data_IF_956929064986
#
_entry.id   IF_956929064986
#
_cell.length_a   1.000
_cell.length_b   1.000
_cell.length_c   1.000
_cell.angle_alpha   90.00
_cell.angle_beta   90.00
_cell.angle_gamma   90.00
#
_symmetry.space_group_name_H-M   'P 1'
#
loop_
_entity.id
_entity.type
_entity.pdbx_description
1 polymer ?
#
# COMPACT_ATOMS: atom_id res chain seq x y z
N UNK A 1 0.52 14.41 36.94
CA UNK A 1 1.99 13.79 36.50
C UNK A 1 1.99 12.67 35.35
N UNK A 2 2.59 13.51 34.29
CA UNK A 2 2.78 12.88 33.20
C UNK A 2 3.68 11.76 32.78
N UNK A 3 3.10 10.44 32.39
CA UNK A 3 3.96 9.42 32.32
C UNK A 3 4.75 9.61 31.27
N UNK A 4 5.69 9.87 31.40
CA UNK A 4 6.49 10.00 30.53
C UNK A 4 6.98 8.18 29.11
N UNK A 5 6.11 7.89 28.71
CA UNK A 5 5.20 7.11 27.53
C UNK A 5 6.87 6.99 26.94
N UNK A 6 7.51 5.74 27.21
CA UNK A 6 9.29 5.12 26.06
C UNK A 6 8.63 5.21 25.06
N UNK A 7 9.45 6.04 23.83
CA UNK A 7 9.36 5.73 22.50
C UNK A 7 8.88 4.63 21.96
N UNK A 8 7.63 4.22 21.28
CA UNK A 8 7.94 2.82 21.04
C UNK A 8 8.48 2.42 20.56
N UNK A 9 9.01 0.92 20.52
CA UNK A 9 10.17 0.50 19.83
C UNK A 9 10.25 0.18 18.53
N UNK A 10 10.92 0.46 17.98
CA UNK A 10 10.64 0.25 16.79
C UNK A 10 10.35 -1.42 16.21
N UNK A 11 9.56 -1.63 15.04
CA UNK A 11 9.15 -3.18 15.09
C UNK A 11 10.61 -3.90 14.36
N UNK A 12 10.79 -5.09 14.41
CA UNK A 12 11.93 -5.59 14.40
C UNK A 12 11.92 -5.72 12.45
N UNK A 13 13.14 -5.74 11.91
CA UNK A 13 13.11 -5.46 10.46
C UNK A 13 13.16 -7.22 9.62
N UNK A 14 12.50 -7.29 8.71
CA UNK A 14 11.76 -6.65 7.52
C UNK A 14 10.58 -6.67 8.30
N UNK A 15 9.84 -5.12 7.88
CA UNK A 15 8.21 -5.15 8.35
C UNK A 15 7.42 -4.49 6.79
N UNK A 16 6.28 -5.14 6.46
CA UNK A 16 5.91 -4.81 5.56
C UNK A 16 4.54 -4.53 6.28
N UNK A 17 4.08 -3.11 6.04
CA UNK A 17 2.81 -2.20 5.47
C UNK A 17 1.81 -2.49 4.51
N UNK A 18 0.88 -2.88 4.83
CA UNK A 18 -0.41 -3.02 3.45
C UNK A 18 -1.70 -2.72 3.94
N UNK A 19 -2.78 -2.20 3.12
CA UNK A 19 -3.89 -1.83 3.61
C UNK A 19 -4.49 -2.92 3.29
N UNK A 20 -4.31 -3.95 4.52
CA UNK A 20 -4.78 -5.46 4.25
C UNK A 20 -6.49 -5.12 3.99
N UNK A 21 -7.26 -4.58 4.99
CA UNK A 21 -8.98 -4.29 4.36
C UNK A 21 -8.96 -4.26 3.08
N UNK A 22 -8.09 -3.06 2.60
CA UNK A 22 -8.97 -2.11 1.68
C UNK A 22 -8.46 -3.72 0.20
N UNK A 23 -7.47 -4.22 0.67
CA UNK A 23 -7.39 -4.99 -0.61
C UNK A 23 -7.74 -6.13 -0.14
N UNK A 24 -8.56 -6.66 0.53
CA UNK A 24 -9.02 -7.77 0.66
C UNK A 24 -10.61 -7.54 -0.01
N UNK A 25 -11.12 -6.31 0.05
CA UNK A 25 -12.28 -5.83 -0.06
C UNK A 25 -12.13 -5.55 -1.70
N UNK A 26 -11.14 -5.30 -2.22
CA UNK A 26 -11.02 -5.32 -3.81
C UNK A 26 -10.56 -5.91 -4.62
N UNK A 27 -9.75 -6.97 -4.03
CA UNK A 27 -9.52 -8.78 -4.42
C UNK A 27 -11.22 -9.36 -4.03
N UNK A 28 -11.60 -9.56 -2.96
CA UNK A 28 -12.99 -9.84 -3.10
C UNK A 28 -14.35 -9.64 -4.11
N UNK A 29 -14.10 -8.36 -4.10
CA UNK A 29 -14.99 -7.95 -5.52
C UNK A 29 -14.24 -7.85 -6.53
N UNK A 30 -13.27 -7.86 -6.93
CA UNK A 30 -12.68 -8.22 -8.88
C UNK A 30 -12.67 -9.64 -8.74
N UNK A 31 -13.06 -10.62 -7.65
CA UNK A 31 -13.27 -11.80 -8.08
C UNK A 31 -14.32 -12.28 -8.05
N UNK A 32 -15.63 -11.70 -7.11
CA UNK A 32 -17.17 -11.68 -7.34
C UNK A 32 -17.52 -11.07 -8.72
N UNK A 33 -17.34 -10.00 -8.94
CA UNK A 33 -17.36 -9.03 -10.53
C UNK A 33 -16.48 -10.34 -11.39
N UNK A 34 -15.62 -10.85 -11.38
CA UNK A 34 -15.29 -11.69 -12.63
C UNK A 34 -15.64 -13.12 -13.11
N UNK A 35 -16.46 -13.81 -11.53
CA UNK A 35 -17.42 -14.87 -11.77
C UNK A 35 -18.60 -14.42 -11.89
N UNK A 36 -19.16 -13.61 -11.67
CA UNK A 36 -20.57 -13.31 -12.21
C UNK A 36 -20.34 -12.78 -14.15
N UNK A 37 -19.83 -11.98 -14.14
CA UNK A 37 -19.98 -11.74 -15.59
C UNK A 37 -19.34 -12.76 -16.71
N UNK A 38 -18.20 -14.18 -15.81
CA UNK A 38 -18.04 -15.03 -16.96
C UNK A 38 -18.72 -16.04 -16.82
N UNK A 39 -19.60 -16.22 -15.62
CA UNK A 39 -21.05 -16.73 -15.46
C UNK A 39 -22.27 -16.21 -16.61
N UNK A 40 -22.72 -14.95 -16.56
CA UNK A 40 -23.18 -14.60 -18.00
C UNK A 40 -23.15 -15.20 -18.84
N UNK A 41 -21.53 -14.53 -19.27
CA UNK A 41 -21.02 -14.88 -20.83
C UNK A 41 -21.63 -16.67 -20.60
N UNK A 42 -21.29 -17.72 -20.19
CA UNK A 42 -21.21 -18.90 -19.85
C UNK A 42 -22.70 -19.11 -20.63
N UNK A 43 -23.69 -19.19 -19.74
CA UNK A 43 -24.75 -19.30 -18.96
C UNK A 43 -25.81 -18.52 -20.51
N UNK A 44 -25.43 -17.46 -21.15
CA UNK A 44 -26.25 -17.29 -22.24
C UNK A 44 -26.19 -18.01 -23.28
N UNK A 45 -27.48 -18.93 -23.59
CA UNK A 45 -27.57 -19.60 -25.19
C UNK A 45 -27.08 -18.79 -26.35
N UNK A 46 -27.35 -17.64 -26.66
CA UNK A 46 -27.94 -16.76 -27.79
C UNK A 46 -26.63 -16.03 -27.88
N UNK A 47 -25.28 -15.84 -27.41
CA UNK A 47 -24.18 -15.32 -27.99
C UNK A 47 -23.28 -16.36 -28.68
N UNK A 48 -22.54 -15.45 -29.32
CA UNK A 48 -21.69 -16.22 -30.74
C UNK A 48 -20.16 -16.35 -29.42
N UNK A 49 -19.52 -17.25 -30.40
CA UNK A 49 -18.63 -17.31 -29.60
C UNK A 49 -17.24 -16.04 -29.58
N UNK A 50 -17.76 -15.07 -30.27
CA UNK A 50 -16.81 -13.91 -30.25
C UNK A 50 -17.33 -12.85 -29.13
N UNK A 51 -18.69 -12.94 -29.14
CA UNK A 51 -19.20 -12.29 -27.70
C UNK A 51 -18.83 -12.71 -26.60
N UNK A 52 -18.97 -14.12 -26.69
CA UNK A 52 -18.49 -14.67 -25.00
C UNK A 52 -17.32 -14.53 -24.80
N UNK A 53 -16.40 -14.64 -25.72
CA UNK A 53 -14.48 -14.06 -25.90
C UNK A 53 -14.63 -12.59 -25.16
N UNK A 54 -15.76 -11.57 -25.61
CA UNK A 54 -15.48 -10.27 -25.51
C UNK A 54 -16.03 -9.78 -23.90
N UNK A 55 -16.70 -10.94 -23.32
CA UNK A 55 -17.44 -10.64 -22.36
C UNK A 55 -16.30 -11.06 -21.07
N UNK A 56 -15.85 -12.27 -21.28
CA UNK A 56 -14.59 -12.62 -20.21
C UNK A 56 -13.24 -11.74 -20.68
N UNK A 57 -12.81 -11.46 -21.85
CA UNK A 57 -11.62 -10.14 -21.37
C UNK A 57 -12.29 -9.32 -20.89
N UNK A 58 -13.36 -8.77 -21.21
CA UNK A 58 -14.16 -7.80 -20.09
C UNK A 58 -13.58 -7.84 -18.99
N UNK A 59 -14.37 -8.87 -18.34
CA UNK A 59 -14.44 -9.26 -16.93
C UNK A 59 -12.48 -9.63 -16.36
N UNK A 60 -12.02 -9.97 -17.37
CA UNK A 60 -10.69 -9.42 -16.61
C UNK A 60 -9.95 -8.86 -17.00
N UNK A 61 -10.14 -7.56 -17.68
CA UNK A 61 -9.33 -6.52 -18.12
C UNK A 61 -10.27 -5.61 -16.20
N UNK A 62 -11.00 -5.41 -16.11
CA UNK A 62 -11.68 -5.20 -14.85
C UNK A 62 -11.59 -5.49 -13.49
N UNK A 63 -11.31 -6.88 -13.66
CA UNK A 63 -10.93 -7.07 -12.27
C UNK A 63 -9.24 -6.86 -12.26
N UNK A 64 -8.27 -7.03 -13.44
CA UNK A 64 -7.16 -6.68 -13.20
C UNK A 64 -6.83 -5.37 -12.95
N UNK A 65 -8.14 -4.14 -13.08
CA UNK A 65 -7.63 -3.38 -12.30
C UNK A 65 -7.45 -2.61 -11.08
N UNK A 66 -8.84 -4.26 -10.33
CA UNK A 66 -9.13 -4.03 -8.80
C UNK A 66 -7.60 -4.95 -8.18
N UNK A 67 -7.06 -5.74 -9.14
CA UNK A 67 -5.74 -6.26 -8.49
C UNK A 67 -4.91 -5.30 -9.05
N UNK A 68 -4.48 -4.59 -9.72
CA UNK A 68 -3.75 -3.46 -9.55
C UNK A 68 -3.80 -2.52 -8.70
N UNK A 69 -5.16 -2.05 -8.13
CA UNK A 69 -5.38 -1.06 -7.07
C UNK A 69 -4.94 -1.57 -5.77
N UNK A 70 -5.08 -3.04 -5.56
CA UNK A 70 -4.61 -3.42 -4.62
C UNK A 70 -3.26 -3.98 -4.57
N UNK A 71 -2.10 -3.78 -4.71
CA UNK A 71 -0.95 -3.97 -4.90
C UNK A 71 -0.04 -2.88 -4.06
N UNK A 72 -0.45 -1.80 -3.61
CA UNK A 72 0.49 -0.50 -2.94
C UNK A 72 0.82 -1.58 -1.70
N UNK A 73 2.12 -1.20 -1.19
CA UNK A 73 2.89 -1.67 0.03
C UNK A 73 4.33 -1.07 0.71
N UNK A 74 4.07 -0.96 1.47
CA UNK A 74 5.55 -0.50 2.15
C UNK A 74 6.47 -1.46 2.80
N UNK A 75 7.50 -1.46 2.42
CA UNK A 75 8.23 -2.30 3.18
C UNK A 75 9.35 -1.89 3.48
N UNK A 76 9.94 -1.79 4.76
CA UNK A 76 11.20 -1.86 5.94
C UNK A 76 11.75 -2.70 5.73
N UNK A 77 13.23 -2.47 5.59
CA UNK A 77 14.36 -3.37 5.76
C UNK A 77 15.63 -2.45 6.15
N UNK A 78 16.75 -3.74 6.47
CA UNK A 78 18.02 -2.41 7.33
C UNK A 78 18.98 -1.84 6.33
N UNK A 79 18.77 -1.93 4.97
CA UNK A 79 19.06 -1.04 3.94
C UNK A 79 18.43 -0.07 3.77
N UNK A 80 17.09 0.46 3.81
CA UNK A 80 15.76 1.20 3.61
C UNK A 80 14.43 0.76 3.73
N UNK A 81 13.93 1.44 2.46
CA UNK A 81 12.41 1.04 2.31
C UNK A 81 12.16 1.34 0.79
N UNK A 82 11.56 0.32 0.89
CA UNK A 82 10.76 -0.01 -0.51
C UNK A 82 9.26 0.52 -0.41
N UNK A 83 8.99 1.67 -1.34
CA UNK A 83 7.53 1.93 -1.73
C UNK A 83 7.03 1.62 -2.94
N UNK A 84 6.08 0.76 -2.69
CA UNK A 84 5.33 0.00 -4.01
C UNK A 84 4.02 0.72 -4.08
N UNK A 85 3.92 1.55 -5.25
CA UNK A 85 2.46 1.80 -5.24
C UNK A 85 1.87 1.24 -6.72
N UNK A 86 0.80 2.27 -7.50
CA UNK A 86 -0.03 0.84 -8.14
C UNK A 86 0.90 0.76 -9.51
N UNK A 87 1.87 1.55 -9.91
CA UNK A 87 2.30 1.99 -11.35
C UNK A 87 4.39 1.52 -10.88
N UNK A 88 4.47 2.15 -9.93
CA UNK A 88 6.10 2.48 -9.71
C UNK A 88 6.38 2.40 -8.51
N UNK A 89 7.95 2.06 -8.14
CA UNK A 89 7.90 1.13 -7.32
C UNK A 89 9.58 2.23 -6.95
N UNK A 90 9.77 2.71 -5.96
CA UNK A 90 11.01 3.05 -5.26
C UNK A 90 11.60 2.92 -4.18
N UNK A 91 12.78 2.18 -4.30
CA UNK A 91 13.87 1.85 -3.32
C UNK A 91 14.35 2.96 -2.94
N UNK A 92 14.36 3.81 -1.46
CA UNK A 92 14.81 4.70 -0.98
C UNK A 92 15.71 4.11 0.26
N UNK A 93 17.37 4.29 0.38
CA UNK A 93 17.69 4.76 1.75
C UNK A 93 17.24 5.55 2.80
N UNK A 94 17.28 4.79 3.97
CA UNK A 94 17.21 5.67 5.35
C UNK A 94 17.56 6.95 4.93
N UNK A 95 18.75 7.35 4.73
CA UNK A 95 19.35 8.66 4.63
C UNK A 95 18.40 9.53 4.03
N UNK A 96 17.78 9.30 2.46
CA UNK A 96 16.36 9.81 1.57
C UNK A 96 15.52 10.23 2.16
N UNK A 97 15.41 9.65 3.61
CA UNK A 97 13.59 9.74 4.38
C UNK A 97 14.33 10.72 5.14
N UNK A 98 13.46 12.20 4.95
CA UNK A 98 13.64 12.82 6.19
C UNK A 98 12.70 12.68 7.06
N UNK A 99 11.49 12.81 6.58
CA UNK A 99 10.10 12.82 7.38
C UNK A 99 9.13 12.10 6.90
N UNK A 100 8.81 11.44 7.67
CA UNK A 100 7.45 10.61 7.05
C UNK A 100 5.95 11.38 8.27
N UNK A 101 4.60 11.75 6.98
CA UNK A 101 3.94 12.54 7.27
C UNK A 101 2.50 11.96 7.13
N UNK A 102 1.51 12.53 7.86
CA UNK A 102 0.20 11.59 7.90
C UNK A 102 -0.68 13.07 8.30
N UNK A 103 -1.16 13.75 7.65
CA UNK A 103 -2.28 15.04 8.17
C UNK A 103 -3.37 14.53 8.46
N UNK A 104 -3.96 15.13 9.50
CA UNK A 104 -5.74 15.25 9.13
C UNK A 104 -6.08 15.51 8.10
N UNK A 105 -6.79 14.07 7.02
CA UNK A 105 -7.25 14.80 5.66
C UNK A 105 -6.81 13.77 4.58
N UNK A 106 -4.93 13.76 5.10
CA UNK A 106 -4.47 12.77 4.08
C UNK A 106 -5.14 11.85 3.30
N UNK A 107 -4.93 11.21 2.04
CA UNK A 107 -5.14 9.75 1.65
C UNK A 107 -4.26 8.66 2.09
N UNK A 108 -2.94 9.23 2.27
CA UNK A 108 -1.62 8.17 2.64
C UNK A 108 -0.62 9.10 3.22
N UNK A 109 0.56 7.66 3.46
CA UNK A 109 1.70 8.96 4.18
C UNK A 109 1.98 9.68 3.29
N UNK A 110 2.74 10.32 3.16
CA UNK A 110 3.79 11.14 2.40
C UNK A 110 5.07 11.11 2.92
N UNK A 111 6.18 10.40 2.01
CA UNK A 111 7.41 11.02 2.51
C UNK A 111 8.64 12.07 1.91
N UNK A 112 8.93 13.09 2.75
CA UNK A 112 9.79 13.82 2.73
C UNK A 112 11.13 13.60 2.44
N UNK A 113 11.70 13.85 1.44
CA UNK A 113 13.10 13.22 0.80
C UNK A 113 14.10 14.20 0.66
N UNK A 114 15.13 13.89 0.72
CA UNK A 114 16.50 14.81 0.87
C UNK A 114 16.83 15.57 -0.43
N UNK A 115 16.17 15.08 -1.70
CA UNK A 115 15.99 15.73 -2.76
C UNK A 115 15.09 16.75 -3.06
N UNK A 116 14.53 17.69 -2.09
CA UNK A 116 13.33 18.07 -1.43
C UNK A 116 12.15 17.51 -2.08
N UNK A 117 11.89 16.62 -2.66
CA UNK A 117 10.37 16.22 -3.43
C UNK A 117 9.90 15.60 -2.09
N UNK A 118 8.45 15.14 -2.19
CA UNK A 118 7.72 13.88 -1.24
C UNK A 118 6.91 13.12 -2.21
N UNK A 119 7.49 12.22 -1.47
CA UNK A 119 6.93 10.54 -2.06
C UNK A 119 5.70 9.97 -1.47
N UNK A 120 4.70 9.71 -2.43
CA UNK A 120 3.35 9.24 -1.68
C UNK A 120 3.28 7.92 -1.62
N UNK A 121 3.31 7.31 -0.65
CA UNK A 121 3.80 6.18 -0.11
C UNK A 121 1.88 5.33 0.03
N UNK A 122 1.42 4.64 -0.73
CA UNK A 122 -0.05 4.17 -0.77
C UNK A 122 -0.08 3.03 0.00
N UNK A 123 1.03 2.26 0.48
CA UNK A 123 0.73 1.34 1.40
C UNK A 123 0.18 1.66 2.71
N UNK A 124 0.35 2.81 3.18
CA UNK A 124 -0.37 3.17 4.70
C UNK A 124 -1.54 4.00 4.43
N UNK A 125 -3.15 3.78 4.17
CA UNK A 125 -3.93 4.72 4.03
C UNK A 125 -4.63 4.76 5.39
N UNK A 126 -5.04 6.26 5.30
CA UNK A 126 -6.12 5.91 6.84
C UNK A 126 -7.62 5.36 6.31
N UNK A 127 -8.31 5.14 5.35
CA UNK A 127 -9.38 4.87 4.37
C UNK A 127 -10.38 4.18 5.77
N UNK A 128 -10.55 3.16 5.30
CA UNK A 128 -11.03 2.21 5.93
C UNK A 128 -10.49 1.49 7.65
N UNK A 129 -9.48 1.70 7.84
CA UNK A 129 -8.28 1.71 9.24
C UNK A 129 -7.63 2.51 9.11
N UNK A 130 -8.39 3.63 10.18
CA UNK A 130 -7.57 4.91 10.21
C UNK A 130 -6.69 4.84 11.35
N UNK A 131 -7.19 3.91 12.29
CA UNK A 131 -6.39 3.95 14.12
C UNK A 131 -5.10 2.71 13.25
N UNK A 132 -5.10 2.19 12.56
CA UNK A 132 -3.65 1.04 11.88
C UNK A 132 -3.13 2.11 11.39
N UNK A 133 -3.79 2.98 9.85
CA UNK A 133 -2.64 3.73 9.43
C UNK A 133 -2.15 4.56 10.52
N UNK A 134 -2.55 5.27 11.31
CA UNK A 134 -2.33 6.35 12.35
C UNK A 134 -0.22 5.32 13.48
N UNK A 135 -0.90 3.84 13.39
CA UNK A 135 -0.24 3.36 14.21
C UNK A 135 1.38 2.76 13.03
N UNK A 136 1.00 2.79 11.75
CA UNK A 136 1.86 2.58 10.64
C UNK A 136 2.91 3.52 10.59
N UNK A 137 2.05 4.48 10.23
CA UNK A 137 2.88 6.14 9.98
C UNK A 137 4.02 5.96 11.34
N UNK A 138 3.40 6.10 12.37
CA UNK A 138 4.20 5.78 13.46
C UNK A 138 5.18 5.15 13.97
N UNK A 139 5.35 3.47 13.16
CA UNK A 139 6.08 2.82 13.44
C UNK A 139 7.19 3.32 12.43
N UNK A 140 6.42 3.66 11.10
CA UNK A 140 7.82 4.09 9.75
C UNK A 140 8.53 5.00 10.40
N UNK A 141 7.84 6.33 11.18
CA UNK A 141 8.47 7.26 11.51
C UNK A 141 9.76 7.02 12.41
N UNK A 142 9.31 6.24 13.34
CA UNK A 142 10.46 5.58 14.55
C UNK A 142 11.52 5.10 13.96
N UNK A 143 11.10 4.64 13.07
CA UNK A 143 12.14 3.32 12.20
C UNK A 143 13.02 4.36 11.37
N UNK A 144 12.70 5.66 10.72
CA UNK A 144 13.49 6.45 9.93
C UNK A 144 13.64 7.27 11.27
N UNK A 145 13.35 7.35 12.35
CA UNK A 145 14.23 8.37 13.34
C UNK A 145 15.15 7.63 13.52
N UNK A 146 15.31 6.12 13.64
CA UNK A 146 16.57 5.52 14.41
C UNK A 146 17.59 5.29 13.15
N UNK A 147 17.28 5.31 11.98
CA UNK A 147 18.38 4.66 10.87
C UNK A 147 18.64 5.87 10.66
N UNK A 148 17.92 7.29 10.11
CA UNK A 148 17.96 8.47 9.20
C UNK A 148 19.24 9.01 9.59
N UNK A 149 19.48 9.05 11.04
CA UNK A 149 19.72 10.83 11.54
C UNK A 149 21.04 10.27 12.31
N UNK A 150 21.65 9.30 11.87
CA UNK A 150 23.44 8.83 12.47
C UNK A 150 23.52 7.46 13.05
N UNK A 151 23.84 6.52 12.22
CA UNK A 151 24.74 5.23 12.55
C UNK A 151 25.47 5.05 11.34
N UNK A 152 26.40 5.54 11.54
CA UNK A 152 27.23 5.18 9.51
C UNK A 152 29.02 5.50 10.53
N UNK A 153 29.12 5.37 11.89
CA UNK A 153 30.25 5.09 12.75
C UNK A 153 30.57 3.73 13.37
N UNK A 154 30.17 2.63 13.15
CA UNK A 154 31.21 1.39 13.36
C UNK A 154 31.83 0.58 12.72
#
# INVERSE_FOLDING_TARGET
>A
MAESAAPPVPPALPVTFRPTRTRAVLLGVGLAMFATITAIAVLLENLSPGERISFVFTAVLLSSVLVLLSRPKVTADEDGVTVVNLTNVRRLAWAEILRVNLRPGDPWVFLDLSDGTSLPALGIQPGVARQQAISDARALRALVETHGTGTNDQ
#
